data_IF_994078224618
#
_entry.id   IF_994078224618
#
_cell.length_a   1.000
_cell.length_b   1.000
_cell.length_c   1.000
_cell.angle_alpha   90.00
_cell.angle_beta   90.00
_cell.angle_gamma   90.00
#
_symmetry.space_group_name_H-M   'P 1'
#
loop_
_entity.id
_entity.type
_entity.pdbx_description
1 polymer ?
#
# COMPACT_ATOMS: atom_id res chain seq x y z
N UNK A 1 -3.37 15.98 3.99
CA UNK A 1 -2.56 14.89 3.48
C UNK A 1 -2.60 13.71 4.12
N UNK A 2 -2.36 12.88 3.43
CA UNK A 2 -2.36 11.30 3.64
C UNK A 2 -0.99 10.77 4.01
N UNK A 3 -0.74 9.57 3.99
CA UNK A 3 0.85 9.00 4.44
C UNK A 3 0.83 8.58 2.68
N UNK A 4 -0.06 8.73 1.88
CA UNK A 4 -0.78 7.62 0.79
C UNK A 4 -0.02 9.14 -0.43
N UNK A 5 -0.05 10.42 -0.08
CA UNK A 5 0.37 11.28 -0.96
C UNK A 5 2.15 11.26 -0.66
N UNK A 6 2.57 10.81 0.10
CA UNK A 6 3.89 11.02 0.20
C UNK A 6 4.80 9.68 -0.23
N UNK A 7 4.10 8.74 -1.02
CA UNK A 7 4.12 7.87 -1.94
C UNK A 7 5.14 8.38 -3.50
N UNK A 8 5.99 7.54 -4.21
CA UNK A 8 6.70 7.38 -4.85
C UNK A 8 6.76 6.25 -6.06
N UNK A 9 6.19 6.56 -6.79
CA UNK A 9 6.40 5.61 -8.21
C UNK A 9 6.74 6.32 -9.51
N UNK A 10 7.19 7.01 -9.34
CA UNK A 10 8.66 7.45 -10.43
C UNK A 10 10.14 7.21 -10.22
N UNK A 11 10.40 6.26 -9.35
CA UNK A 11 11.79 6.10 -9.03
C UNK A 11 12.43 5.28 -10.82
N UNK A 12 14.01 6.23 -10.82
CA UNK A 12 14.96 6.20 -11.92
C UNK A 12 16.20 4.97 -11.02
N UNK A 13 16.71 4.37 -12.28
CA UNK A 13 17.48 3.18 -12.18
C UNK A 13 18.72 3.99 -10.86
N UNK A 14 19.11 5.05 -10.47
CA UNK A 14 20.00 6.12 -9.51
C UNK A 14 19.02 6.17 -8.05
N UNK A 15 18.13 5.54 -8.04
CA UNK A 15 17.24 6.09 -7.01
C UNK A 15 17.48 4.66 -6.10
N UNK A 16 17.55 5.35 -4.75
CA UNK A 16 17.25 4.03 -3.59
C UNK A 16 16.46 3.96 -2.92
N UNK A 17 15.81 2.72 -2.43
CA UNK A 17 14.53 2.64 -1.30
C UNK A 17 15.41 2.38 -0.27
N UNK A 18 15.53 3.49 0.74
CA UNK A 18 16.02 3.15 2.05
C UNK A 18 15.48 2.79 3.11
N UNK A 19 15.92 3.46 4.36
CA UNK A 19 15.21 3.11 5.34
C UNK A 19 14.06 4.24 5.79
N UNK A 20 14.51 5.16 5.54
CA UNK A 20 13.28 5.92 5.54
C UNK A 20 12.27 5.73 4.37
N UNK A 21 12.50 5.20 3.51
CA UNK A 21 11.14 4.69 2.36
C UNK A 21 10.35 3.29 3.30
N UNK A 22 11.41 2.60 3.94
CA UNK A 22 10.79 1.39 4.91
C UNK A 22 9.67 2.08 5.68
N UNK A 23 9.75 2.95 6.67
CA UNK A 23 9.14 3.12 7.35
C UNK A 23 7.73 3.97 7.06
N UNK A 24 8.29 4.41 6.15
CA UNK A 24 7.64 5.59 5.69
C UNK A 24 5.78 4.69 4.48
N UNK A 25 6.77 3.51 3.78
CA UNK A 25 6.03 2.82 3.00
C UNK A 25 5.07 1.73 3.99
N UNK A 26 6.03 1.08 5.06
CA UNK A 26 5.39 0.41 6.13
C UNK A 26 4.00 1.14 6.76
N UNK A 27 4.31 2.42 7.56
CA UNK A 27 2.96 3.46 7.78
C UNK A 27 1.87 3.50 6.78
N UNK A 28 2.17 3.47 5.52
CA UNK A 28 1.01 3.35 4.36
C UNK A 28 0.54 2.10 4.05
N UNK A 29 1.62 0.60 4.73
CA UNK A 29 0.66 -0.51 4.34
C UNK A 29 -0.33 -0.30 5.79
N UNK A 30 -0.12 0.27 7.01
CA UNK A 30 -0.71 0.05 8.06
C UNK A 30 -2.13 1.01 8.17
N UNK A 31 -1.59 2.27 7.55
CA UNK A 31 -3.11 3.16 6.89
C UNK A 31 -4.08 2.11 5.70
N UNK A 32 -3.70 1.86 4.75
CA UNK A 32 -4.64 0.81 3.69
C UNK A 32 -4.99 -0.26 4.31
N UNK A 33 -4.57 -1.23 5.13
CA UNK A 33 -5.00 -2.22 6.06
C UNK A 33 -6.10 -1.86 6.76
N UNK A 34 -5.56 -0.74 7.65
CA UNK A 34 -7.08 -0.37 8.52
C UNK A 34 -8.04 0.33 7.41
N UNK A 35 -8.17 1.50 6.33
CA UNK A 35 -9.06 1.67 6.16
C UNK A 35 -9.88 0.20 5.09
N UNK A 36 -9.37 -0.74 4.82
CA UNK A 36 -10.13 -1.77 4.09
C UNK A 36 -10.61 -2.55 5.35
N UNK A 37 -10.19 -2.60 6.41
CA UNK A 37 -11.12 -2.71 7.91
C UNK A 37 -12.21 -2.17 7.84
N UNK A 38 -12.09 -0.95 7.97
CA UNK A 38 -13.37 0.37 7.84
C UNK A 38 -14.23 -0.21 6.71
N UNK A 39 -13.88 -0.59 5.97
CA UNK A 39 -14.91 -1.27 4.68
C UNK A 39 -15.50 -2.96 5.11
N UNK A 40 -14.74 -3.40 6.15
CA UNK A 40 -15.31 -5.13 5.94
C UNK A 40 -14.19 -6.35 5.33
N UNK A 41 -13.26 -5.76 5.19
CA UNK A 41 -12.22 -6.55 4.34
C UNK A 41 -10.90 -7.22 5.69
N UNK A 42 -11.17 -8.53 5.74
CA UNK A 42 -10.56 -8.49 6.71
C UNK A 42 -7.96 -8.90 6.83
N UNK A 43 -8.36 -7.66 6.84
CA UNK A 43 -6.85 -7.71 6.45
C UNK A 43 -6.06 -7.44 7.15
N UNK A 44 -5.05 -8.34 7.96
CA UNK A 44 -4.59 -7.53 9.46
C UNK A 44 -2.71 -8.22 9.13
N UNK A 45 -2.02 -6.35 8.87
CA UNK A 45 -0.53 -6.83 8.69
C UNK A 45 0.19 -6.03 9.90
N UNK A 46 1.24 -6.16 9.35
CA UNK A 46 2.09 -6.14 11.04
C UNK A 46 3.88 -5.22 10.33
N UNK A 47 3.78 -4.50 9.47
CA UNK A 47 5.28 -3.96 8.87
C UNK A 47 5.62 -3.52 10.08
N UNK A 48 7.06 -3.20 9.63
CA UNK A 48 8.10 -2.99 10.89
C UNK A 48 8.28 -1.30 10.01
N UNK A 49 8.06 -0.57 11.34
CA UNK A 49 8.12 1.17 10.77
C UNK A 49 8.88 1.85 11.76
N UNK A 50 9.74 1.48 12.54
CA UNK A 50 10.88 1.75 13.26
C UNK A 50 12.28 1.51 12.73
N UNK A 51 12.67 1.24 11.47
CA UNK A 51 13.69 1.33 11.10
C UNK A 51 14.92 1.88 11.15
N UNK A 52 16.05 2.25 11.83
CA UNK A 52 17.18 3.14 12.21
C UNK A 52 18.17 2.64 11.37
N UNK A 53 19.28 3.89 10.66
CA UNK A 53 20.31 3.40 9.86
C UNK A 53 21.03 2.34 10.21
N UNK A 54 21.56 1.32 11.75
CA UNK A 54 22.14 0.72 12.09
C UNK A 54 21.88 -0.69 11.79
N UNK A 55 20.46 -0.86 11.32
CA UNK A 55 19.22 -1.92 11.01
C UNK A 55 20.18 -2.12 9.90
N UNK A 56 20.17 -3.71 10.18
CA UNK A 56 20.53 -4.59 8.60
C UNK A 56 18.83 -5.14 8.26
N UNK A 57 18.49 -4.84 7.34
CA UNK A 57 17.10 -5.28 6.46
C UNK A 57 17.34 -6.33 6.25
N UNK A 58 17.29 -7.74 7.31
CA UNK A 58 17.37 -8.99 6.21
C UNK A 58 17.05 -9.17 5.48
N UNK A 59 17.14 -10.16 4.36
CA UNK A 59 16.08 -11.18 3.58
C UNK A 59 14.81 -11.84 3.92
N UNK A 60 14.71 -12.31 5.59
CA UNK A 60 13.63 -12.78 6.07
C UNK A 60 12.37 -11.19 6.45
N UNK A 61 13.30 -10.31 6.83
CA UNK A 61 12.60 -9.10 7.47
C UNK A 61 11.77 -8.44 5.78
N UNK A 62 12.58 -8.51 4.49
CA UNK A 62 12.12 -8.32 3.26
C UNK A 62 11.11 -8.92 2.80
N UNK A 63 10.67 -10.19 3.10
CA UNK A 63 9.76 -11.35 3.03
C UNK A 63 8.71 -10.88 3.69
N UNK A 64 8.86 -10.71 5.31
CA UNK A 64 7.63 -10.82 5.61
C UNK A 64 6.96 -8.89 5.50
N UNK A 65 7.86 -8.27 4.76
CA UNK A 65 7.56 -6.61 4.18
C UNK A 65 6.50 -7.11 3.43
N UNK A 66 7.06 -8.19 2.11
CA UNK A 66 6.39 -8.16 1.13
C UNK A 66 5.03 -9.34 1.33
N UNK A 67 5.14 -10.01 2.14
CA UNK A 67 3.95 -10.67 2.55
C UNK A 67 2.60 -9.56 3.12
N UNK A 68 2.99 -8.80 3.79
CA UNK A 68 2.21 -7.99 4.68
C UNK A 68 1.65 -7.01 3.20
N UNK A 69 2.32 -6.96 1.90
CA UNK A 69 2.09 -6.44 0.67
C UNK A 69 0.76 -6.72 0.43
N UNK A 70 1.33 -8.34 -0.15
CA UNK A 70 0.34 -9.35 -0.49
C UNK A 70 -0.64 -9.74 0.10
N UNK A 71 -0.77 -9.44 1.12
CA UNK A 71 -2.04 -9.36 1.98
C UNK A 71 -3.02 -8.51 1.91
N UNK A 72 -2.73 -7.12 1.72
CA UNK A 72 -3.34 -5.94 1.11
C UNK A 72 -3.55 -5.80 -0.22
N UNK A 73 -2.38 -6.21 -1.51
CA UNK A 73 -3.10 -6.58 -3.17
C UNK A 73 -4.01 -8.10 -3.17
N UNK A 74 -4.32 -8.69 -1.96
CA UNK A 74 -5.10 -9.92 -2.39
C UNK A 74 -6.79 -9.60 -1.96
N UNK A 75 -6.73 -8.64 -0.59
CA UNK A 75 -7.79 -8.19 -0.46
C UNK A 75 -8.67 -7.51 -1.25
N UNK A 76 -8.34 -7.24 -2.48
CA UNK A 76 -9.63 -6.35 -3.09
C UNK A 76 -9.21 -6.58 -4.65
N UNK A 77 -10.25 -6.94 -6.06
CA UNK A 77 -9.89 -6.75 -7.01
C UNK A 77 -9.12 -5.47 -7.69
N UNK A 78 -7.97 -5.55 -7.59
CA UNK A 78 -7.36 -4.07 -8.12
C UNK A 78 -7.30 -3.86 -9.80
N UNK A 79 -6.94 -2.99 -10.67
CA UNK A 79 -6.87 -2.82 -11.79
C UNK A 79 -5.67 -3.80 -12.08
N UNK A 80 -6.31 -3.84 -13.69
CA UNK A 80 -5.45 -5.12 -14.62
C UNK A 80 -3.89 -3.99 -14.63
N UNK A 81 -3.42 -2.85 -14.75
CA UNK A 81 -2.33 -2.26 -14.46
C UNK A 81 -1.85 -2.20 -13.45
N UNK A 82 -2.48 -2.53 -12.07
CA UNK A 82 -1.70 -2.78 -11.03
C UNK A 82 -0.61 -3.89 -10.90
N UNK A 83 0.48 -3.42 -10.80
CA UNK A 83 1.69 -4.29 -10.82
C UNK A 83 1.55 -5.54 -9.62
N UNK A 84 1.76 -6.73 -10.07
CA UNK A 84 2.02 -8.17 -8.77
C UNK A 84 3.52 -7.63 -7.83
N UNK A 85 3.31 -8.19 -6.66
CA UNK A 85 4.09 -7.95 -5.67
C UNK A 85 5.53 -8.16 -5.85
N UNK A 86 6.76 -7.82 -6.17
CA UNK A 86 7.61 -8.65 -6.84
C UNK A 86 8.29 -9.30 -5.84
N UNK A 87 9.15 -10.04 -6.26
CA UNK A 87 9.55 -11.50 -5.95
C UNK A 87 11.00 -11.25 -5.00
N UNK A 88 11.50 -9.56 -5.79
CA UNK A 88 12.92 -9.66 -5.74
C UNK A 88 13.38 -9.71 -3.59
N UNK A 89 14.97 -10.12 -3.66
CA UNK A 89 15.36 -9.74 -2.35
C UNK A 89 15.88 -8.55 -2.64
N UNK A 90 16.09 -8.17 -1.09
CA UNK A 90 16.60 -6.97 -0.85
C UNK A 90 18.10 -6.48 -0.97
N UNK A 91 18.43 -5.57 -1.55
CA UNK A 91 17.89 -4.19 -1.88
C UNK A 91 16.84 -4.19 -3.44
N UNK A 92 15.49 -3.76 -3.09
CA UNK A 92 14.77 -3.53 -4.31
C UNK A 92 15.44 -3.04 -5.45
N UNK A 93 14.93 -2.95 -6.48
CA UNK A 93 15.10 -1.65 -7.37
C UNK A 93 14.21 -1.14 -7.51
N UNK A 94 14.81 0.61 -8.08
CA UNK A 94 13.93 1.41 -8.38
C UNK A 94 12.62 0.90 -8.94
N UNK A 95 12.43 -0.13 -10.12
CA UNK A 95 11.20 -0.35 -10.58
C UNK A 95 10.25 -1.30 -9.23
N UNK A 96 10.92 -2.27 -8.91
CA UNK A 96 10.37 -2.67 -7.54
C UNK A 96 9.85 -2.14 -6.80
N UNK A 97 10.49 -0.86 -5.93
CA UNK A 97 10.34 0.53 -5.41
C UNK A 97 8.88 1.05 -5.83
N UNK A 98 8.74 1.00 -7.35
CA UNK A 98 7.99 1.38 -7.69
C UNK A 98 6.40 0.85 -7.36
N UNK A 99 6.64 -0.65 -7.67
CA UNK A 99 5.64 -1.41 -7.87
C UNK A 99 4.83 -1.44 -6.50
N UNK A 100 5.88 -1.54 -5.57
CA UNK A 100 5.26 -1.51 -4.25
C UNK A 100 4.64 -0.43 -3.92
N UNK A 101 4.38 0.75 -3.75
CA UNK A 101 4.16 1.88 -3.31
C UNK A 101 2.48 1.84 -4.74
N UNK A 102 3.24 1.60 -5.94
CA UNK A 102 1.56 1.69 -7.12
C UNK A 102 0.86 0.46 -6.50
N UNK A 103 1.05 -0.51 -5.87
CA UNK A 103 0.13 -1.05 -5.44
C UNK A 103 -0.50 -0.89 -3.85
N UNK A 104 -0.02 0.32 -3.02
CA UNK A 104 -0.82 1.17 -2.25
C UNK A 104 -1.74 2.27 -2.27
N UNK A 105 -1.16 2.61 -3.82
CA UNK A 105 -2.20 3.51 -3.97
C UNK A 105 -3.19 3.40 -4.44
N UNK A 106 -2.74 2.14 -5.76
CA UNK A 106 -3.84 1.74 -6.34
C UNK A 106 -4.82 1.11 -5.56
N UNK A 107 -4.94 0.16 -4.04
CA UNK A 107 -4.98 -0.53 -3.38
C UNK A 107 -6.75 0.42 -2.21
N UNK A 108 -5.66 2.00 -2.04
CA UNK A 108 -6.41 3.03 -1.64
C UNK A 108 -7.39 3.64 -2.62
N UNK A 109 -6.65 3.95 -4.01
CA UNK A 109 -8.65 4.15 -4.54
C UNK A 109 -9.69 3.45 -5.09
N UNK A 110 -9.02 2.16 -4.72
CA UNK A 110 -10.34 1.29 -4.74
C UNK A 110 -11.05 1.47 -3.22
N UNK A 111 -10.28 1.55 -2.24
CA UNK A 111 -11.03 1.64 -1.21
C UNK A 111 -11.70 2.88 -0.97
N UNK A 112 -11.52 4.05 -1.52
CA UNK A 112 -12.21 5.24 -1.46
C UNK A 112 -13.28 4.81 -2.75
N UNK A 113 -13.48 4.32 -3.72
CA UNK A 113 -14.31 3.99 -4.69
C UNK A 113 -15.53 3.41 -3.91
N UNK A 114 -14.50 2.30 -3.49
CA UNK A 114 -15.78 1.46 -2.16
C UNK A 114 -16.63 2.53 -1.28
N UNK A 115 -16.31 2.78 -0.98
CA UNK A 115 -16.51 4.07 -0.12
C UNK A 115 -17.54 5.34 -0.49
N UNK A 116 -16.87 5.69 -1.71
CA UNK A 116 -18.09 6.69 -2.31
C UNK A 116 -19.31 6.19 -2.57
N UNK A 117 -19.39 4.50 -3.26
CA UNK A 117 -20.64 3.88 -3.82
C UNK A 117 -21.24 3.61 -2.54
N UNK A 118 -20.82 3.18 -0.94
CA UNK A 118 -21.93 3.15 -0.38
C UNK A 118 -22.65 4.66 0.37
N UNK A 119 -21.63 5.84 0.06
CA UNK A 119 -22.17 7.15 0.23
C UNK A 119 -23.89 6.97 -1.23
N UNK A 120 -23.40 6.59 -2.14
CA UNK A 120 -24.04 7.41 -3.40
C UNK A 120 -25.83 6.00 -3.18
N UNK A 121 -25.56 4.99 -2.57
CA UNK A 121 -26.69 4.04 -1.98
C UNK A 121 -27.21 4.32 -1.05
N UNK A 122 -26.56 5.30 -0.18
CA UNK A 122 -27.32 5.98 0.42
C UNK A 122 -28.30 7.51 0.66
N UNK A 123 -27.83 8.55 0.19
CA UNK A 123 -27.91 9.73 -0.15
C UNK A 123 -28.27 10.35 -1.55
N UNK A 124 -29.24 9.66 -2.67
CA UNK A 124 -29.76 9.96 -3.40
C UNK A 124 -31.86 9.77 -3.77
N UNK A 125 -32.06 10.11 -2.76
CA UNK A 125 -33.60 10.28 -2.82
C UNK A 125 -34.05 11.54 -1.32
N UNK A 126 -33.67 12.38 -1.85
CA UNK A 126 -34.98 13.43 -0.96
C UNK A 126 -35.33 14.71 -2.43
N UNK A 127 -36.00 14.74 -3.06
CA UNK A 127 -36.05 15.43 -4.12
C UNK A 127 -37.16 15.20 -4.70
N UNK A 128 -38.43 14.19 -4.39
CA UNK A 128 -39.11 14.45 -5.09
C UNK A 128 -40.11 15.54 -4.38
N UNK A 129 -40.49 16.64 -5.07
CA UNK A 129 -41.29 17.78 -5.27
C UNK A 129 -41.24 18.83 -6.15
#
# INVERSE_FOLDING_TARGET
MSIIDTLITNRTRGDYYNITDLNRVGQAMRYVAARLRACGFDVVVTPRTDWVWTDRATPAAAKRYLNNLRLIRKALVLFASTPNVPSGKRPFTADEANDIEKILIDAEDMVQRTMQCWYFCGDLYAGEV
#
